data_IF_948684296814
#
_entry.id   IF_948684296814
#
_cell.length_a   1.000
_cell.length_b   1.000
_cell.length_c   1.000
_cell.angle_alpha   90.00
_cell.angle_beta   90.00
_cell.angle_gamma   90.00
#
_symmetry.space_group_name_H-M   'P 1'
#
loop_
_entity.id
_entity.type
_entity.pdbx_description
1 polymer ?
#
# COMPACT_ATOMS: atom_id res chain seq x y z
N UNK A 1 -43.48 16.19 -30.19
CA UNK A 1 -43.16 16.94 -31.23
C UNK A 1 -44.69 17.48 -31.42
N UNK A 2 -45.43 17.72 -31.03
CA UNK A 2 -46.84 18.72 -31.18
C UNK A 2 -46.40 20.03 -30.63
N UNK A 3 -45.66 20.37 -29.65
CA UNK A 3 -45.36 21.53 -28.72
C UNK A 3 -44.89 22.46 -29.69
N UNK A 4 -44.33 22.12 -30.86
CA UNK A 4 -42.91 22.96 -31.19
C UNK A 4 -44.18 23.58 -32.83
N UNK A 5 -44.93 23.09 -33.10
CA UNK A 5 -46.02 23.53 -34.49
C UNK A 5 -46.49 24.63 -34.68
N UNK A 6 -46.63 25.48 -33.20
CA UNK A 6 -47.31 26.81 -33.20
C UNK A 6 -46.65 27.76 -32.39
N UNK A 7 -46.55 28.82 -33.47
CA UNK A 7 -46.12 30.46 -33.08
C UNK A 7 -44.65 30.58 -32.91
N UNK A 8 -44.27 31.79 -33.82
CA UNK A 8 -43.62 32.71 -34.02
C UNK A 8 -43.51 33.59 -32.93
N UNK A 9 -43.48 33.18 -31.61
CA UNK A 9 -43.29 34.00 -30.47
C UNK A 9 -41.56 33.40 -29.65
N UNK A 10 -41.36 34.59 -29.21
CA UNK A 10 -39.85 34.63 -28.66
C UNK A 10 -39.80 33.20 -27.47
N UNK A 11 -40.72 33.15 -27.16
CA UNK A 11 -41.03 31.97 -26.05
C UNK A 11 -40.79 30.61 -26.22
N UNK A 12 -41.07 30.25 -27.88
CA UNK A 12 -40.83 28.82 -28.33
C UNK A 12 -39.38 28.97 -28.56
N UNK A 13 -38.83 30.04 -29.28
CA UNK A 13 -37.40 30.09 -29.38
C UNK A 13 -36.23 29.71 -28.28
N UNK A 14 -36.76 30.18 -27.29
CA UNK A 14 -36.04 30.12 -26.00
C UNK A 14 -36.43 28.63 -25.36
N UNK A 15 -37.43 28.16 -25.58
CA UNK A 15 -37.94 26.58 -25.23
C UNK A 15 -36.86 25.90 -25.95
N UNK A 16 -36.66 26.27 -27.68
CA UNK A 16 -35.80 25.36 -28.55
C UNK A 16 -34.12 25.35 -28.37
N UNK A 17 -33.54 26.62 -27.16
CA UNK A 17 -32.70 26.39 -26.91
C UNK A 17 -32.17 25.90 -25.53
N UNK A 18 -33.02 25.96 -24.81
CA UNK A 18 -33.36 25.12 -23.28
C UNK A 18 -33.19 23.80 -23.53
N UNK A 19 -34.03 23.20 -24.77
CA UNK A 19 -33.76 21.89 -25.35
C UNK A 19 -32.62 21.28 -25.98
N UNK A 20 -32.00 21.93 -26.49
CA UNK A 20 -30.66 22.24 -27.31
C UNK A 20 -29.54 21.66 -26.43
N UNK A 21 -30.01 21.92 -25.51
CA UNK A 21 -28.45 21.91 -23.93
C UNK A 21 -28.92 20.08 -23.96
N UNK A 22 -29.88 19.33 -24.13
CA UNK A 22 -29.42 18.00 -24.51
C UNK A 22 -29.01 17.77 -25.84
N UNK A 23 -27.94 16.43 -25.64
CA UNK A 23 -27.40 16.07 -27.18
C UNK A 23 -28.32 15.57 -28.31
N UNK A 24 -29.01 14.76 -27.72
CA UNK A 24 -30.17 14.25 -28.58
C UNK A 24 -31.11 14.91 -29.26
N UNK A 25 -31.38 15.66 -28.43
CA UNK A 25 -32.83 16.98 -28.61
C UNK A 25 -31.92 18.07 -30.42
N UNK A 26 -31.02 18.19 -30.00
CA UNK A 26 -30.18 18.84 -30.78
C UNK A 26 -29.82 18.29 -32.00
N UNK A 27 -29.49 17.12 -31.91
CA UNK A 27 -29.25 15.96 -33.10
C UNK A 27 -30.66 15.83 -33.88
N UNK A 28 -31.85 15.76 -33.06
CA UNK A 28 -32.65 15.64 -33.73
C UNK A 28 -33.58 16.65 -34.18
N UNK A 29 -33.39 17.72 -33.98
CA UNK A 29 -33.68 18.96 -34.67
C UNK A 29 -33.20 19.17 -35.67
N UNK A 30 -31.55 19.02 -35.48
CA UNK A 30 -30.67 18.78 -36.90
C UNK A 30 -31.29 18.50 -38.07
N UNK A 31 -31.58 16.72 -37.72
CA UNK A 31 -32.05 15.84 -38.84
C UNK A 31 -33.70 16.38 -39.41
N UNK A 32 -34.08 16.92 -38.31
CA UNK A 32 -35.65 17.16 -38.47
C UNK A 32 -35.57 18.50 -39.81
N UNK A 33 -34.79 19.35 -39.00
CA UNK A 33 -34.66 20.71 -40.15
C UNK A 33 -34.51 20.47 -41.48
N UNK A 34 -32.90 19.54 -41.57
CA UNK A 34 -32.87 18.89 -42.88
C UNK A 34 -33.81 18.59 -43.68
N UNK A 35 -34.42 17.66 -43.07
CA UNK A 35 -35.30 16.49 -43.72
C UNK A 35 -36.69 17.63 -44.30
N UNK A 36 -36.89 18.19 -43.80
CA UNK A 36 -38.27 18.94 -43.74
C UNK A 36 -38.10 19.97 -45.29
N UNK A 37 -36.93 20.59 -44.93
CA UNK A 37 -36.60 21.45 -46.39
C UNK A 37 -36.21 21.06 -47.41
N UNK A 38 -35.66 19.42 -47.34
CA UNK A 38 -34.85 19.06 -48.64
C UNK A 38 -36.44 18.71 -48.86
N UNK A 39 -37.27 18.11 -48.53
CA UNK A 39 -38.52 17.73 -48.98
C UNK A 39 -39.53 18.95 -49.42
N UNK A 40 -39.63 19.79 -49.15
CA UNK A 40 -40.65 20.81 -49.33
C UNK A 40 -39.73 22.23 -50.82
N UNK A 41 -38.35 21.92 -50.70
CA UNK A 41 -37.51 22.34 -51.59
C UNK A 41 -36.91 22.04 -52.96
N UNK A 42 -37.05 20.54 -53.27
CA UNK A 42 -36.37 19.70 -53.43
C UNK A 42 -35.04 20.30 -53.97
N UNK A 43 -34.29 20.93 -52.92
CA UNK A 43 -33.08 21.60 -53.10
C UNK A 43 -31.75 20.48 -52.59
N UNK A 44 -30.63 20.37 -52.90
CA UNK A 44 -29.73 19.20 -52.56
C UNK A 44 -29.20 20.44 -51.24
N UNK A 45 -29.20 19.27 -49.81
CA UNK A 45 -28.71 19.86 -48.94
C UNK A 45 -27.17 20.31 -48.41
N UNK A 46 -26.68 21.56 -48.44
CA UNK A 46 -25.82 22.08 -48.95
C UNK A 46 -25.24 23.25 -48.14
N UNK A 47 -24.11 23.51 -47.56
CA UNK A 47 -23.45 24.92 -46.55
C UNK A 47 -24.51 25.71 -46.73
N UNK A 48 -24.87 26.44 -47.99
CA UNK A 48 -25.15 27.55 -48.35
C UNK A 48 -27.03 27.50 -48.13
N UNK A 49 -27.46 26.17 -48.04
CA UNK A 49 -28.76 26.14 -47.59
C UNK A 49 -28.86 26.34 -45.88
N UNK A 50 -27.99 25.75 -45.38
CA UNK A 50 -27.97 25.74 -43.67
C UNK A 50 -28.17 27.27 -43.03
N UNK A 51 -27.98 28.00 -44.33
CA UNK A 51 -28.20 29.14 -43.15
C UNK A 51 -29.49 29.89 -43.26
N UNK A 52 -30.12 29.40 -44.56
CA UNK A 52 -31.46 30.07 -45.01
C UNK A 52 -32.68 28.33 -44.48
N UNK A 53 -33.73 28.74 -43.92
CA UNK A 53 -34.94 27.85 -43.58
C UNK A 53 -35.91 28.74 -43.16
N UNK A 54 -36.60 28.81 -43.98
CA UNK A 54 -38.00 29.49 -43.69
C UNK A 54 -38.60 28.44 -42.33
N UNK A 55 -38.30 27.73 -41.48
CA UNK A 55 -39.07 26.58 -40.50
C UNK A 55 -38.35 26.99 -39.51
N UNK A 56 -39.05 26.79 -38.31
CA UNK A 56 -39.06 27.01 -37.09
C UNK A 56 -37.61 26.85 -36.43
N UNK A 57 -36.47 26.64 -36.91
CA UNK A 57 -35.43 26.54 -36.40
C UNK A 57 -34.05 26.61 -37.25
N UNK A 58 -33.23 28.01 -37.87
CA UNK A 58 -32.20 27.82 -38.64
C UNK A 58 -31.22 26.37 -38.45
N UNK A 59 -31.10 25.41 -39.21
CA UNK A 59 -30.11 23.90 -39.12
C UNK A 59 -28.56 24.75 -38.48
N UNK A 60 -28.12 25.84 -38.70
CA UNK A 60 -26.73 25.73 -37.76
C UNK A 60 -26.59 25.97 -36.53
N UNK A 61 -28.26 26.33 -36.13
CA UNK A 61 -28.41 26.67 -34.82
C UNK A 61 -28.36 24.98 -33.68
N UNK A 62 -28.79 24.09 -34.18
CA UNK A 62 -28.90 22.87 -33.60
C UNK A 62 -27.27 22.02 -33.57
N UNK A 63 -26.24 22.41 -35.20
CA UNK A 63 -25.35 22.50 -34.88
C UNK A 63 -24.03 22.57 -34.52
N UNK A 64 -24.74 24.31 -33.63
CA UNK A 64 -24.14 25.27 -32.59
C UNK A 64 -24.24 24.55 -31.45
N UNK A 65 -25.17 23.85 -31.14
CA UNK A 65 -25.51 23.55 -30.16
C UNK A 65 -24.63 22.28 -29.40
N UNK A 66 -24.30 21.21 -30.76
CA UNK A 66 -24.18 20.00 -30.62
C UNK A 66 -22.46 20.61 -30.25
N UNK A 67 -22.17 21.01 -30.92
CA UNK A 67 -20.83 21.63 -30.65
C UNK A 67 -20.56 22.24 -29.34
N UNK A 68 -21.29 22.79 -29.05
CA UNK A 68 -21.32 23.56 -27.59
C UNK A 68 -21.36 22.22 -26.55
N UNK A 69 -21.86 21.54 -26.57
CA UNK A 69 -22.30 20.11 -26.02
C UNK A 69 -21.02 19.09 -25.75
N UNK A 70 -20.43 19.33 -26.86
CA UNK A 70 -19.33 18.73 -26.95
C UNK A 70 -17.81 18.75 -26.59
N UNK A 71 -18.17 20.36 -26.36
CA UNK A 71 -17.21 20.93 -25.56
C UNK A 71 -17.48 21.02 -23.99
N UNK A 72 -18.55 20.85 -23.44
CA UNK A 72 -19.03 21.06 -22.47
C UNK A 72 -18.70 19.22 -21.87
N UNK A 73 -18.92 18.81 -22.52
CA UNK A 73 -19.26 16.86 -21.71
C UNK A 73 -17.56 16.76 -22.19
N UNK A 74 -16.92 17.06 -22.92
CA UNK A 74 -15.31 17.17 -23.12
C UNK A 74 -15.05 17.28 -21.37
N UNK A 75 -15.40 19.06 -21.44
CA UNK A 75 -14.63 19.60 -20.30
C UNK A 75 -15.14 18.59 -18.90
N UNK A 76 -16.64 18.56 -18.57
CA UNK A 76 -17.22 17.62 -17.63
C UNK A 76 -16.06 16.52 -17.50
N UNK A 77 -16.15 15.21 -18.42
CA UNK A 77 -15.10 13.98 -18.45
C UNK A 77 -13.67 14.27 -17.52
N UNK A 78 -13.17 15.42 -18.11
CA UNK A 78 -11.85 15.71 -17.63
C UNK A 78 -12.40 16.73 -16.42
N UNK A 79 -12.77 17.10 -16.06
CA UNK A 79 -13.24 17.75 -14.74
C UNK A 79 -13.75 16.18 -13.92
N UNK A 80 -14.72 15.71 -14.02
CA UNK A 80 -14.95 14.38 -12.89
C UNK A 80 -13.57 13.35 -13.06
N UNK A 81 -13.40 12.85 -14.32
CA UNK A 81 -12.34 12.18 -14.44
C UNK A 81 -10.99 12.84 -13.63
N UNK A 82 -10.39 13.78 -12.93
CA UNK A 82 -9.84 14.24 -12.55
C UNK A 82 -9.66 14.92 -10.42
N UNK A 83 -11.51 14.76 -10.79
CA UNK A 83 -11.49 15.63 -9.47
C UNK A 83 -12.23 14.25 -8.80
N UNK A 84 -12.59 13.21 -9.26
CA UNK A 84 -13.72 12.37 -8.40
C UNK A 84 -12.44 11.48 -7.83
N UNK A 85 -12.87 10.71 -6.80
CA UNK A 85 -12.14 9.79 -6.14
C UNK A 85 -12.57 8.50 -6.95
N UNK A 86 -11.32 7.93 -7.43
CA UNK A 86 -11.23 6.92 -7.88
C UNK A 86 -11.38 5.66 -7.04
N UNK A 87 -11.82 3.83 -7.00
CA UNK A 87 -12.15 3.16 -6.64
C UNK A 87 -10.91 2.84 -5.60
N UNK A 88 -9.46 2.78 -6.34
CA UNK A 88 -8.42 2.53 -6.31
C UNK A 88 -7.79 3.59 -6.09
N UNK A 89 -7.16 4.86 -5.26
CA UNK A 89 -6.34 5.93 -5.06
C UNK A 89 -6.75 7.49 -5.18
N UNK A 90 -6.00 8.14 -5.14
CA UNK A 90 -5.72 9.74 -4.70
C UNK A 90 -6.65 9.99 -6.11
N UNK A 91 -7.70 11.27 -6.15
CA UNK A 91 -7.69 11.84 -7.10
C UNK A 91 -6.63 12.56 -7.84
N UNK A 92 -6.12 12.77 -8.86
CA UNK A 92 -5.33 13.56 -9.56
C UNK A 92 -5.21 14.66 -9.65
N UNK A 93 -6.50 15.41 -9.41
CA UNK A 93 -5.98 16.93 -9.32
C UNK A 93 -7.30 16.83 -8.04
N UNK A 94 -6.53 17.39 -6.56
CA UNK A 94 -8.15 18.17 -5.97
C UNK A 94 -8.86 19.12 -6.61
N UNK A 95 -10.69 19.14 -6.41
CA UNK A 95 -11.47 19.59 -6.81
C UNK A 95 -11.31 21.59 -6.53
N UNK A 96 -10.53 21.77 -5.62
CA UNK A 96 -10.12 23.23 -4.79
C UNK A 96 -8.81 23.51 -5.73
N UNK A 97 -8.21 22.74 -6.60
CA UNK A 97 -7.16 22.75 -7.46
C UNK A 97 -7.38 23.00 -8.65
N UNK A 98 -8.41 22.28 -9.28
CA UNK A 98 -8.73 21.82 -10.53
C UNK A 98 -8.25 23.01 -11.58
N UNK A 99 -8.62 24.57 -10.71
CA UNK A 99 -8.73 25.85 -11.44
C UNK A 99 -7.27 26.62 -11.42
N UNK A 100 -6.30 25.62 -10.41
CA UNK A 100 -4.98 26.18 -10.35
C UNK A 100 -3.98 26.19 -11.76
N UNK A 101 -3.29 26.88 -12.59
CA UNK A 101 -2.91 26.53 -13.34
C UNK A 101 -1.56 25.68 -13.34
N UNK A 102 -1.13 26.07 -12.21
CA UNK A 102 0.30 24.59 -11.31
C UNK A 102 0.01 23.72 -10.75
N UNK A 103 -1.30 22.97 -10.70
CA UNK A 103 -2.18 22.04 -10.64
C UNK A 103 -1.89 21.00 -12.01
N UNK A 104 -2.38 21.66 -13.34
CA UNK A 104 -2.00 20.92 -14.41
C UNK A 104 -0.69 20.99 -14.79
N UNK A 105 0.22 22.41 -14.43
CA UNK A 105 1.38 22.10 -15.34
C UNK A 105 2.07 20.53 -14.36
N UNK A 106 2.13 20.42 -12.74
CA UNK A 106 2.11 19.20 -12.18
C UNK A 106 1.57 17.87 -12.46
N UNK A 107 0.37 17.69 -12.89
CA UNK A 107 -0.07 16.81 -13.82
C UNK A 107 0.40 16.32 -15.08
N UNK A 108 0.64 17.18 -16.04
CA UNK A 108 1.56 16.85 -17.58
C UNK A 108 2.70 16.47 -17.12
N UNK A 109 3.71 17.17 -16.14
CA UNK A 109 4.98 16.62 -15.73
C UNK A 109 5.78 15.89 -14.91
N UNK A 110 3.97 14.81 -14.82
CA UNK A 110 4.14 13.91 -14.05
C UNK A 110 4.99 12.68 -14.73
N UNK A 111 6.31 12.66 -14.20
CA UNK A 111 7.51 11.53 -14.91
C UNK A 111 6.75 10.59 -14.45
N UNK A 112 6.43 9.39 -15.02
CA UNK A 112 6.38 7.89 -15.02
C UNK A 112 7.36 7.14 -14.85
N UNK A 113 8.70 7.47 -15.34
CA UNK A 113 9.86 7.03 -14.80
C UNK A 113 10.30 7.10 -13.41
N UNK A 114 11.09 5.91 -12.40
CA UNK A 114 11.82 6.06 -11.16
C UNK A 114 12.43 7.19 -11.11
N UNK A 115 12.47 7.86 -10.18
CA UNK A 115 13.38 9.08 -9.88
C UNK A 115 14.52 8.44 -9.19
N UNK A 116 15.73 8.54 -9.41
CA UNK A 116 17.12 8.53 -8.37
C UNK A 116 16.60 9.06 -7.58
N UNK A 117 17.50 8.93 -5.88
CA UNK A 117 17.38 9.60 -4.75
C UNK A 117 18.58 10.36 -5.06
N UNK A 118 18.33 11.59 -4.34
CA UNK A 118 19.33 12.29 -3.97
C UNK A 118 20.35 12.08 -2.97
N UNK A 119 21.25 12.12 -3.11
CA UNK A 119 22.49 11.73 -1.92
C UNK A 119 22.26 12.33 -0.32
N UNK A 120 21.93 11.97 0.12
CA UNK A 120 21.08 12.84 1.43
C UNK A 120 20.79 11.64 2.92
N UNK A 121 21.04 11.78 4.24
CA UNK A 121 21.21 11.12 4.97
C UNK A 121 19.75 10.56 5.38
N UNK A 122 18.76 11.52 5.30
CA UNK A 122 17.50 11.83 5.75
C UNK A 122 16.81 11.44 4.64
N UNK A 123 15.92 10.70 4.54
CA UNK A 123 14.70 9.71 3.66
C UNK A 123 13.54 9.96 3.55
N UNK A 124 13.06 9.41 4.22
CA UNK A 124 11.51 9.87 4.62
C UNK A 124 11.26 10.12 5.40
N UNK A 125 10.25 11.25 6.16
CA UNK A 125 9.86 11.55 7.41
C UNK A 125 8.40 11.55 6.90
N UNK A 126 7.62 11.24 8.16
CA UNK A 126 6.27 11.19 8.51
C UNK A 126 5.57 11.72 9.22
N UNK A 127 4.84 13.15 9.78
CA UNK A 127 4.65 13.85 10.94
C UNK A 127 3.32 14.21 10.57
N UNK A 128 2.36 13.24 11.91
CA UNK A 128 1.26 13.29 12.62
C UNK A 128 0.11 13.05 11.57
N UNK A 129 0.68 11.68 11.09
CA UNK A 129 -0.25 10.48 10.49
C UNK A 129 -1.55 9.82 10.70
N UNK A 130 -2.59 10.59 10.10
CA UNK A 130 -3.66 9.69 11.09
C UNK A 130 -4.36 9.24 9.82
N UNK A 131 -5.57 8.56 9.90
CA UNK A 131 -6.39 7.88 8.88
C UNK A 131 -7.64 7.35 9.99
N UNK A 132 -8.82 8.03 9.40
CA UNK A 132 -9.72 7.76 9.76
C UNK A 132 -10.78 7.42 8.86
N UNK A 133 -11.91 5.95 8.93
CA UNK A 133 -12.23 5.56 7.68
C UNK A 133 -13.84 5.70 8.61
N UNK A 134 -14.80 6.61 7.75
CA UNK A 134 -15.90 6.96 7.73
C UNK A 134 -17.03 5.57 7.24
N UNK A 135 -17.69 4.94 8.42
CA UNK A 135 -18.68 4.16 7.85
C UNK A 135 -19.59 4.27 9.16
N UNK A 136 -20.67 3.46 8.97
CA UNK A 136 -21.68 3.81 10.06
C UNK A 136 -21.23 3.76 11.64
N UNK A 137 -19.62 3.61 11.78
CA UNK A 137 -18.98 3.48 13.05
C UNK A 137 -17.49 4.38 12.47
N UNK A 138 -17.44 5.50 12.82
CA UNK A 138 -15.58 6.44 12.47
C UNK A 138 -14.70 4.80 12.94
N UNK A 139 -13.71 4.64 12.12
CA UNK A 139 -12.90 3.21 12.66
C UNK A 139 -11.28 4.22 12.48
N UNK A 140 -10.38 4.81 13.63
CA UNK A 140 -9.39 5.27 13.41
C UNK A 140 -8.44 4.36 12.94
N UNK A 141 -7.51 4.33 12.27
CA UNK A 141 -6.89 3.18 11.58
C UNK A 141 -5.20 3.64 12.17
N UNK A 142 -5.14 4.78 11.94
CA UNK A 142 -4.03 5.56 12.07
C UNK A 142 -4.08 6.62 13.01
N UNK A 143 -3.48 6.95 14.22
CA UNK A 143 -3.52 7.77 15.29
C UNK A 143 -2.60 9.00 15.55
N UNK A 144 -2.27 9.93 14.51
CA UNK A 144 -0.69 10.58 15.06
C UNK A 144 0.48 9.72 14.99
N UNK A 145 0.54 9.23 13.92
CA UNK A 145 2.22 8.75 13.57
C UNK A 145 3.33 9.73 13.25
N UNK A 146 4.21 9.36 14.10
CA UNK A 146 5.62 10.23 13.47
C UNK A 146 6.56 9.40 13.48
N UNK A 147 7.16 9.32 12.31
CA UNK A 147 8.61 8.08 12.59
C UNK A 147 9.64 8.75 11.29
N UNK A 148 10.78 8.28 11.10
CA UNK A 148 11.51 9.01 9.96
C UNK A 148 12.04 7.82 9.75
N UNK A 149 13.10 7.74 8.46
CA UNK A 149 13.25 6.51 8.15
C UNK A 149 14.74 7.06 7.40
N UNK A 150 15.81 6.72 7.70
CA UNK A 150 16.87 6.42 7.10
C UNK A 150 17.45 6.16 5.91
N UNK A 151 18.48 6.66 4.48
CA UNK A 151 18.69 5.65 3.04
C UNK A 151 19.28 4.30 3.71
N UNK A 152 19.06 3.07 2.97
CA UNK A 152 19.16 2.08 3.45
C UNK A 152 18.45 1.22 4.19
N UNK A 153 18.02 1.38 5.04
CA UNK A 153 16.97 1.29 6.45
C UNK A 153 16.23 -0.12 5.71
N UNK A 154 16.23 -1.40 6.73
CA UNK A 154 15.41 -2.11 6.59
C UNK A 154 14.66 -2.16 7.81
N UNK A 155 13.33 -1.86 7.77
CA UNK A 155 12.16 -1.49 9.08
C UNK A 155 11.15 -2.39 8.39
N UNK A 156 11.08 -3.66 9.51
CA UNK A 156 10.20 -4.35 10.04
C UNK A 156 9.10 -3.79 10.90
N UNK A 157 7.47 -3.33 10.56
CA UNK A 157 6.62 -3.16 10.91
C UNK A 157 6.05 -4.72 11.02
N UNK A 158 5.22 -4.53 12.55
CA UNK A 158 5.23 -5.35 13.52
C UNK A 158 3.70 -5.09 13.86
N UNK A 159 2.58 -6.17 14.47
CA UNK A 159 1.75 -6.01 15.13
C UNK A 159 0.31 -6.91 15.02
N UNK A 160 -0.74 -6.91 15.63
CA UNK A 160 -1.61 -7.65 15.90
C UNK A 160 -2.14 -7.67 14.69
N UNK A 161 -3.49 -8.34 13.68
CA UNK A 161 -4.43 -8.21 13.14
C UNK A 161 -5.55 -6.28 13.12
N UNK A 162 -5.36 -5.80 12.58
CA UNK A 162 -6.42 -4.55 12.32
C UNK A 162 -5.45 -3.65 13.07
N UNK A 163 -3.98 -3.68 13.90
CA UNK A 163 -3.36 -2.61 14.29
C UNK A 163 -2.85 -1.66 13.12
N UNK A 164 -3.45 -1.33 11.87
CA UNK A 164 -3.12 -0.24 10.84
C UNK A 164 -1.60 -0.94 10.22
N UNK A 165 -1.22 -1.79 10.23
CA UNK A 165 -0.31 -2.11 9.17
C UNK A 165 -0.30 -1.49 7.93
N UNK A 166 -1.15 -2.33 7.00
CA UNK A 166 -1.53 -2.60 5.83
C UNK A 166 -2.22 -0.89 5.31
N UNK A 167 -2.41 -0.17 6.51
CA UNK A 167 -3.33 1.30 6.23
C UNK A 167 -2.01 2.14 5.95
N UNK A 168 -0.88 1.76 6.80
CA UNK A 168 -0.16 2.57 7.11
C UNK A 168 0.90 2.76 5.75
N UNK A 169 1.44 1.20 5.33
CA UNK A 169 1.63 0.91 4.22
C UNK A 169 0.64 1.52 2.86
N UNK A 170 -0.50 1.45 2.57
CA UNK A 170 -1.41 2.12 1.76
C UNK A 170 -1.70 3.60 1.52
N UNK A 171 -1.23 3.87 2.93
CA UNK A 171 -1.31 5.58 3.15
C UNK A 171 -0.01 6.28 2.34
N UNK A 172 1.15 5.45 3.24
CA UNK A 172 2.51 5.88 2.24
C UNK A 172 2.53 5.93 0.67
N UNK A 173 2.47 4.67 0.23
CA UNK A 173 2.37 4.71 -1.31
C UNK A 173 1.36 5.57 -1.80
N UNK A 174 0.76 6.29 -1.14
CA UNK A 174 -0.49 7.11 -1.90
C UNK A 174 -1.61 6.58 -2.27
N UNK A 175 -1.94 4.92 -2.30
CA UNK A 175 -3.46 4.52 -2.47
C UNK A 175 -4.26 5.06 -1.61
N UNK A 176 -4.14 5.43 -0.63
CA UNK A 176 -5.05 5.69 0.32
C UNK A 176 -4.81 6.79 0.97
N UNK A 177 -5.81 8.14 0.70
CA UNK A 177 -5.30 9.63 1.25
C UNK A 177 -5.10 9.39 2.78
N UNK A 178 -4.50 10.04 3.04
CA UNK A 178 -4.54 10.37 5.03
C UNK A 178 -5.46 11.25 5.24
N UNK A 179 -6.20 11.34 6.61
CA UNK A 179 -7.18 12.11 6.88
C UNK A 179 -6.37 13.48 7.36
N UNK A 180 -5.21 12.88 7.82
CA UNK A 180 -4.41 14.35 8.23
C UNK A 180 -2.69 13.70 8.17
N UNK A 181 -2.14 14.63 8.30
CA UNK A 181 -0.66 14.73 8.30
C UNK A 181 0.18 14.97 7.34
N UNK A 182 1.48 15.25 7.10
CA UNK A 182 2.68 15.56 6.59
C UNK A 182 3.77 14.62 6.15
N UNK A 183 4.37 14.53 5.08
CA UNK A 183 5.11 13.70 4.16
C UNK A 183 6.37 14.75 3.86
N UNK A 184 7.72 14.45 4.67
CA UNK A 184 8.83 15.20 3.53
C UNK A 184 9.87 14.21 3.15
N UNK A 185 10.15 14.07 2.07
CA UNK A 185 10.92 12.96 1.05
C UNK A 185 12.19 13.61 0.84
N UNK A 186 13.10 13.15 1.46
CA UNK A 186 14.59 13.43 1.34
C UNK A 186 14.74 15.10 2.22
N UNK A 187 15.01 16.15 1.75
CA UNK A 187 15.38 17.23 2.50
C UNK A 187 14.72 18.35 1.59
N UNK A 188 13.68 17.42 0.94
CA UNK A 188 12.26 18.13 0.21
C UNK A 188 11.31 19.09 1.09
N UNK A 189 10.48 19.94 0.46
CA UNK A 189 9.60 20.65 1.58
C UNK A 189 8.59 19.61 2.17
N UNK A 190 7.91 19.55 3.20
CA UNK A 190 6.65 18.73 3.39
C UNK A 190 5.39 18.76 3.00
N UNK A 191 4.64 17.92 2.32
CA UNK A 191 3.55 17.77 1.52
C UNK A 191 2.60 16.80 2.49
N UNK A 192 1.16 17.59 2.27
CA UNK A 192 -0.08 16.58 2.44
C UNK A 192 -0.20 15.30 1.25
N UNK A 193 0.86 15.67 0.68
CA UNK A 193 0.24 15.14 -1.05
C UNK A 193 1.37 13.52 -0.76
N UNK A 194 1.19 12.71 -0.13
CA UNK A 194 1.45 11.19 -0.52
C UNK A 194 1.52 10.87 -2.02
N UNK A 195 0.62 10.99 -2.74
CA UNK A 195 0.96 10.70 -4.18
C UNK A 195 2.41 10.62 -4.73
N UNK A 196 2.76 11.99 -4.55
CA UNK A 196 3.66 12.54 -5.05
C UNK A 196 5.16 11.42 -4.62
N UNK A 197 5.16 10.35 -3.90
CA UNK A 197 6.20 9.60 -3.54
C UNK A 197 6.22 8.62 -4.61
N UNK A 198 5.21 8.40 -5.22
CA UNK A 198 5.00 7.12 -6.52
C UNK A 198 6.10 6.69 -7.26
N UNK A 199 6.99 7.69 -7.57
CA UNK A 199 7.65 7.99 -8.75
C UNK A 199 9.26 7.19 -8.01
N UNK A 200 8.94 7.29 -6.71
CA UNK A 200 10.53 6.35 -5.73
C UNK A 200 9.82 5.51 -5.39
N UNK A 201 8.52 4.95 -5.25
CA UNK A 201 8.30 3.79 -5.07
C UNK A 201 7.89 1.92 -5.60
N UNK A 202 8.77 1.38 -5.05
CA UNK A 202 8.64 0.03 -5.30
C UNK A 202 7.18 -0.93 -4.74
N UNK A 203 6.16 -1.03 -5.08
CA UNK A 203 5.23 -1.72 -3.58
C UNK A 203 4.69 -3.04 -4.53
N UNK A 204 4.62 -3.79 -2.86
CA UNK A 204 4.48 -5.19 -3.05
C UNK A 204 3.22 -5.47 -2.67
N UNK A 205 2.42 -5.42 -2.74
CA UNK A 205 0.86 -5.43 -1.91
C UNK A 205 0.56 -6.55 -1.13
N UNK A 206 -0.36 -6.55 -0.16
CA UNK A 206 -0.62 -8.16 0.06
C UNK A 206 -0.91 -9.02 -0.74
N UNK A 207 -2.33 -8.78 -1.69
CA UNK A 207 -2.93 -9.12 -2.58
C UNK A 207 -1.28 -9.46 -3.96
N UNK A 208 -1.53 -10.53 -4.53
CA UNK A 208 -0.86 -10.53 -5.91
C UNK A 208 -1.72 -9.60 -6.98
N UNK A 209 -0.68 -8.60 -7.60
CA UNK A 209 -1.73 -7.87 -8.49
C UNK A 209 -0.67 -7.89 -9.82
N UNK A 210 -1.63 -8.90 -10.43
CA UNK A 210 -0.49 -9.75 -11.64
C UNK A 210 -1.85 -9.47 -12.84
N UNK A 211 -1.46 -10.13 -14.33
CA UNK A 211 -2.27 -9.89 -15.09
C UNK A 211 -2.15 -11.29 -15.65
N UNK A 212 -3.24 -12.24 -15.21
CA UNK A 212 -3.60 -13.92 -15.79
C UNK A 212 -2.91 -13.87 -16.90
N UNK A 213 -3.19 -13.57 -18.08
CA UNK A 213 -2.82 -13.61 -19.51
C UNK A 213 -1.05 -13.06 -19.98
N UNK A 214 -0.84 -12.36 -18.86
CA UNK A 214 0.57 -12.08 -19.42
C UNK A 214 1.67 -13.11 -19.08
N UNK A 215 2.61 -13.77 -19.83
CA UNK A 215 3.59 -14.31 -19.22
C UNK A 215 4.49 -13.61 -18.07
N UNK A 216 5.70 -14.17 -17.34
CA UNK A 216 6.50 -13.62 -16.03
C UNK A 216 7.15 -12.69 -16.77
N UNK A 217 8.10 -13.11 -18.20
CA UNK A 217 8.67 -11.52 -18.74
C UNK A 217 7.95 -11.01 -19.40
N UNK A 218 6.92 -10.59 -20.19
CA UNK A 218 5.73 -9.65 -20.47
C UNK A 218 5.74 -8.90 -19.18
N UNK A 219 5.08 -9.20 -18.00
CA UNK A 219 5.34 -8.38 -16.61
C UNK A 219 6.16 -7.91 -16.55
N UNK A 220 7.43 -8.65 -16.13
CA UNK A 220 8.72 -7.53 -16.48
C UNK A 220 8.79 -6.83 -17.54
N UNK A 221 8.53 -6.60 -18.79
CA UNK A 221 8.84 -5.66 -20.27
C UNK A 221 7.78 -4.82 -19.88
N UNK A 222 6.36 -4.80 -19.50
CA UNK A 222 5.18 -3.89 -19.37
C UNK A 222 5.70 -3.01 -17.64
N UNK A 223 6.21 -3.22 -16.60
CA UNK A 223 6.64 -2.95 -15.96
C UNK A 223 7.29 -2.16 -15.62
N UNK A 224 8.58 -2.52 -16.59
CA UNK A 224 9.90 -1.79 -16.94
C UNK A 224 9.40 -0.97 -17.94
N UNK A 225 8.79 -0.83 -18.08
CA UNK A 225 8.07 0.44 -19.63
C UNK A 225 7.39 1.24 -18.76
N UNK A 226 6.77 1.01 -17.39
CA UNK A 226 6.36 1.83 -16.74
C UNK A 226 6.86 2.67 -15.88
N UNK A 227 8.53 2.09 -15.48
CA UNK A 227 9.22 2.31 -14.68
C UNK A 227 10.38 3.16 -15.66
N UNK A 228 10.34 3.15 -16.80
CA UNK A 228 11.55 3.89 -17.93
C UNK A 228 12.56 3.30 -17.78
N UNK A 229 12.91 2.00 -17.46
CA UNK A 229 14.01 1.20 -17.49
C UNK A 229 14.51 1.08 -19.06
N UNK A 230 15.29 1.26 -19.21
CA UNK A 230 16.32 1.46 -20.21
C UNK A 230 16.16 0.18 -20.78
N UNK A 231 15.83 -0.83 -22.11
CA UNK A 231 16.02 -1.80 -22.19
C UNK A 231 16.94 -2.86 -22.50
N UNK A 232 18.14 -2.12 -22.88
CA UNK A 232 19.42 -3.14 -22.36
C UNK A 232 19.67 -3.52 -20.72
N UNK A 233 18.98 -2.77 -19.87
CA UNK A 233 19.12 -2.62 -18.26
C UNK A 233 18.02 -3.83 -17.93
N UNK A 234 17.14 -3.63 -18.53
CA UNK A 234 15.68 -4.57 -18.31
C UNK A 234 16.11 -6.21 -18.80
N UNK A 235 16.47 -6.17 -19.56
CA UNK A 235 17.04 -7.40 -19.95
C UNK A 235 17.94 -8.50 -18.94
N UNK A 236 18.98 -7.01 -18.50
CA UNK A 236 19.78 -7.46 -17.19
C UNK A 236 18.98 -8.10 -16.17
N UNK A 237 17.82 -7.00 -15.86
CA UNK A 237 17.11 -7.47 -14.83
C UNK A 237 16.42 -7.96 -14.43
N UNK A 238 15.58 -8.93 -15.89
CA UNK A 238 14.68 -10.02 -16.13
C UNK A 238 15.88 -11.19 -15.67
N UNK A 239 16.64 -11.66 -16.44
CA UNK A 239 17.83 -12.29 -15.97
C UNK A 239 17.92 -12.30 -14.37
N UNK A 240 18.73 -11.60 -13.74
CA UNK A 240 18.64 -10.77 -12.24
C UNK A 240 17.40 -11.94 -11.48
N UNK A 241 16.32 -11.11 -11.60
CA UNK A 241 15.49 -11.82 -11.05
C UNK A 241 14.79 -13.13 -11.15
N UNK A 242 14.69 -13.62 -12.42
CA UNK A 242 14.19 -14.89 -13.02
C UNK A 242 15.52 -15.82 -12.04
N UNK A 243 16.71 -15.41 -12.41
CA UNK A 243 17.58 -16.46 -10.86
C UNK A 243 17.41 -16.33 -9.78
N UNK A 244 17.37 -15.23 -8.78
CA UNK A 244 16.83 -14.90 -7.63
C UNK A 244 15.99 -15.52 -7.29
N UNK A 245 14.70 -15.44 -8.06
CA UNK A 245 13.56 -15.77 -7.32
C UNK A 245 13.18 -17.11 -7.99
N UNK A 246 14.18 -17.55 -8.91
CA UNK A 246 13.82 -19.02 -9.34
C UNK A 246 12.72 -18.85 -9.96
N UNK A 247 12.23 -17.99 -10.89
CA UNK A 247 11.47 -17.69 -12.14
C UNK A 247 12.11 -18.76 -13.21
N UNK A 248 13.41 -18.53 -13.56
CA UNK A 248 13.87 -18.90 -14.64
C UNK A 248 13.42 -19.68 -15.64
N UNK A 249 12.91 -20.75 -15.60
CA UNK A 249 12.22 -22.13 -16.46
C UNK A 249 10.86 -21.68 -16.70
N UNK A 250 10.16 -20.48 -16.21
CA UNK A 250 8.61 -20.14 -16.24
C UNK A 250 8.52 -18.89 -16.80
N UNK A 251 10.36 -17.99 -17.77
CA UNK A 251 9.51 -16.78 -18.00
C UNK A 251 8.50 -16.86 -19.25
N UNK A 252 8.19 -17.90 -20.10
CA UNK A 252 7.38 -17.97 -21.07
C UNK A 252 5.90 -18.38 -20.55
N UNK A 253 5.70 -19.05 -19.38
CA UNK A 253 4.46 -18.99 -18.61
C UNK A 253 3.33 -17.90 -18.15
N UNK A 254 2.54 -18.16 -18.81
CA UNK A 254 1.08 -17.11 -18.17
C UNK A 254 1.22 -17.42 -16.68
N UNK A 255 1.41 -16.03 -15.93
CA UNK A 255 1.41 -15.45 -14.69
C UNK A 255 -0.13 -16.48 -14.03
N UNK A 256 -1.47 -17.07 -14.69
CA UNK A 256 -2.40 -17.50 -14.64
C UNK A 256 -2.07 -18.62 -13.81
N UNK A 257 -1.40 -19.36 -14.34
CA UNK A 257 -0.83 -20.86 -14.52
C UNK A 257 0.52 -20.98 -13.44
N UNK A 258 0.78 -19.54 -12.65
CA UNK A 258 1.80 -19.64 -11.46
C UNK A 258 1.03 -20.67 -10.32
N UNK A 259 1.81 -21.21 -8.98
CA UNK A 259 1.46 -21.12 -8.15
C UNK A 259 1.38 -19.99 -7.39
N UNK A 260 0.66 -19.73 -6.02
CA UNK A 260 0.44 -18.69 -4.67
C UNK A 260 2.07 -18.40 -5.41
N UNK A 261 2.74 -18.86 -4.22
CA UNK A 261 4.10 -18.80 -4.15
C UNK A 261 4.93 -18.01 -5.30
N UNK A 262 4.32 -18.49 -6.38
CA UNK A 262 5.26 -18.47 -7.99
C UNK A 262 4.92 -16.86 -8.20
N UNK A 263 3.23 -16.89 -7.82
CA UNK A 263 2.73 -15.16 -8.30
C UNK A 263 3.30 -14.19 -7.21
N UNK A 264 4.08 -14.39 -5.88
CA UNK A 264 4.06 -14.29 -4.91
C UNK A 264 5.62 -13.10 -5.29
N UNK A 265 6.29 -14.11 -5.86
CA UNK A 265 8.01 -14.12 -5.88
C UNK A 265 8.11 -13.21 -7.16
N UNK A 266 7.02 -13.32 -8.14
CA UNK A 266 7.16 -12.37 -9.35
C UNK A 266 6.66 -10.75 -8.95
N UNK A 267 5.63 -11.04 -7.97
CA UNK A 267 5.30 -9.44 -7.55
C UNK A 267 6.20 -8.95 -6.67
N UNK A 268 7.11 -9.87 -6.11
CA UNK A 268 8.31 -9.01 -5.34
C UNK A 268 9.36 -8.55 -6.51
N UNK A 269 9.81 -9.30 -7.54
CA UNK A 269 10.32 -8.90 -8.28
C UNK A 269 10.24 -7.57 -9.42
N UNK A 270 8.95 -7.54 -9.30
CA UNK A 270 8.54 -6.00 -10.10
C UNK A 270 8.46 -4.95 -9.07
N UNK A 271 8.18 -5.10 -7.70
CA UNK A 271 8.25 -4.36 -6.86
C UNK A 271 9.61 -3.59 -6.47
N UNK A 272 10.72 -4.81 -7.03
CA UNK A 272 11.90 -4.07 -6.81
C UNK A 272 12.77 -3.75 -8.62
N UNK A 273 12.10 -3.91 -9.63
CA UNK A 273 12.12 -3.45 -11.14
C UNK A 273 12.43 -2.38 -11.10
N UNK A 274 13.63 -2.07 -12.21
CA UNK A 274 13.94 -0.51 -11.46
C UNK A 274 15.18 -0.05 -10.78
N UNK A 275 15.37 -0.63 -9.54
CA UNK A 275 16.25 -0.04 -8.34
C UNK A 275 15.24 1.37 -7.42
N UNK A 276 14.22 0.92 -7.23
CA UNK A 276 13.29 2.13 -6.61
C UNK A 276 14.08 2.25 -5.18
N UNK A 277 14.44 3.66 -5.11
CA UNK A 277 14.93 4.24 -4.05
C UNK A 277 14.32 3.97 -2.73
N UNK A 278 12.85 3.44 -2.27
CA UNK A 278 12.05 3.16 -1.44
C UNK A 278 11.13 1.42 -1.99
N UNK A 279 11.10 0.35 -1.03
CA UNK A 279 10.37 -0.59 -1.36
C UNK A 279 9.31 -0.96 -0.27
N UNK A 280 7.85 -0.69 -0.77
CA UNK A 280 7.16 -1.12 0.57
C UNK A 280 6.44 -2.56 0.06
N UNK A 281 6.77 -3.48 1.39
CA UNK A 281 6.09 -4.53 1.54
C UNK A 281 5.39 -5.42 2.27
N UNK A 282 3.59 -5.53 2.04
CA UNK A 282 2.79 -5.71 3.00
C UNK A 282 2.63 -7.64 2.35
N UNK A 283 3.29 -8.39 3.76
CA UNK A 283 3.89 -9.56 3.46
C UNK A 283 4.08 -10.24 3.29
N UNK A 284 5.71 -10.00 2.02
CA UNK A 284 5.79 -10.63 1.19
C UNK A 284 6.16 -11.64 1.13
N UNK A 285 6.43 -12.61 2.34
CA UNK A 285 6.52 -14.18 2.38
C UNK A 285 5.07 -14.87 2.74
N UNK A 286 4.14 -14.13 2.87
CA UNK A 286 2.68 -14.75 3.34
C UNK A 286 2.42 -15.68 2.17
N UNK A 287 1.82 -16.94 2.24
CA UNK A 287 1.53 -18.32 1.58
C UNK A 287 2.54 -18.71 0.90
N UNK A 288 3.88 -18.49 1.21
CA UNK A 288 5.29 -18.81 0.66
C UNK A 288 5.20 -20.26 1.57
N UNK A 289 6.44 -20.59 0.51
CA UNK A 289 7.29 -22.59 1.22
C UNK A 289 8.31 -21.66 1.78
N UNK A 290 8.88 -22.47 3.08
CA UNK A 290 9.78 -22.44 3.95
C UNK A 290 11.45 -21.98 3.15
N UNK A 291 11.58 -22.33 2.15
CA UNK A 291 13.06 -22.15 1.05
C UNK A 291 12.75 -20.83 0.43
N UNK A 292 11.13 -20.69 -0.51
CA UNK A 292 11.37 -19.93 -1.06
C UNK A 292 10.89 -18.51 -0.44
N UNK A 293 10.47 -18.62 1.25
CA UNK A 293 10.64 -17.55 1.81
C UNK A 293 12.09 -17.33 2.38
N UNK A 294 12.94 -17.80 2.37
CA UNK A 294 14.37 -17.68 3.01
C UNK A 294 15.60 -16.88 2.11
N UNK A 295 14.57 -17.02 0.48
CA UNK A 295 15.01 -16.68 -0.52
C UNK A 295 14.87 -15.11 -0.65
N UNK A 296 13.96 -15.09 -0.32
CA UNK A 296 13.09 -13.81 0.10
C UNK A 296 13.78 -12.93 0.92
N UNK A 297 14.02 -13.05 2.07
CA UNK A 297 14.96 -12.65 2.72
C UNK A 297 15.79 -12.42 2.33
N UNK A 298 16.52 -13.45 2.05
CA UNK A 298 18.08 -12.96 1.79
C UNK A 298 18.02 -11.45 0.55
N UNK A 299 17.32 -11.88 -0.56
CA UNK A 299 17.03 -10.76 -1.35
C UNK A 299 17.08 -9.69 -1.14
N UNK A 300 16.24 -9.37 0.02
CA UNK A 300 15.84 -7.85 0.88
C UNK A 300 16.95 -7.44 1.64
N UNK A 301 17.78 -8.99 2.21
CA UNK A 301 18.86 -8.44 2.88
C UNK A 301 20.30 -7.89 2.11
N UNK A 302 20.03 -8.36 0.56
CA UNK A 302 21.36 -7.59 -0.23
C UNK A 302 21.09 -6.51 -1.01
N UNK A 303 19.83 -5.52 -0.10
CA UNK A 303 19.40 -4.23 -1.11
C UNK A 303 19.82 -3.15 0.08
N UNK A 304 20.90 -2.89 -0.14
CA UNK A 304 22.16 -2.01 1.02
C UNK A 304 21.82 -0.55 0.19
N UNK A 305 20.94 -0.69 -0.84
CA UNK A 305 20.86 0.95 -1.14
C UNK A 305 19.41 1.61 -1.21
N UNK A 306 18.40 0.60 -1.00
CA UNK A 306 17.14 0.31 -0.84
C UNK A 306 16.59 0.64 0.43
N UNK A 307 15.77 1.57 0.55
CA UNK A 307 15.39 1.79 1.46
C UNK A 307 13.61 0.57 1.89
N UNK A 308 13.98 -0.10 3.03
CA UNK A 308 12.65 -0.66 2.88
C UNK A 308 11.98 -0.67 4.07
N UNK A 309 10.26 -1.06 3.75
CA UNK A 309 9.15 -0.73 4.63
C UNK A 309 8.56 -2.13 4.79
N UNK A 310 8.48 -3.17 5.77
CA UNK A 310 8.01 -4.42 5.20
C UNK A 310 7.15 -5.17 6.46
N UNK A 311 6.16 -5.53 6.42
CA UNK A 311 5.29 -6.10 7.02
C UNK A 311 5.47 -7.56 7.36
N UNK A 312 5.51 -8.12 8.56
CA UNK A 312 5.77 -9.63 8.84
C UNK A 312 5.08 -9.92 9.44
N UNK A 313 4.42 -11.14 9.34
CA UNK A 313 4.09 -12.32 11.02
C UNK A 313 5.39 -13.44 10.86
N UNK A 314 6.50 -12.91 10.43
CA UNK A 314 7.16 -14.46 10.09
C UNK A 314 8.77 -13.73 11.29
N UNK A 315 8.30 -13.51 12.26
CA UNK A 315 9.34 -11.89 13.48
C UNK A 315 10.50 -12.69 13.50
N UNK A 316 11.01 -13.92 13.58
CA UNK A 316 12.26 -14.62 13.55
C UNK A 316 13.12 -14.15 12.09
N UNK A 317 12.74 -14.29 10.94
CA UNK A 317 13.07 -14.16 9.82
C UNK A 317 13.61 -12.83 9.26
N UNK A 318 12.31 -12.39 10.12
CA UNK A 318 12.28 -10.55 10.03
C UNK A 318 13.74 -9.75 11.19
N UNK A 319 13.22 -10.36 12.34
CA UNK A 319 14.08 -9.70 12.90
C UNK A 319 15.56 -10.12 12.41
N UNK A 320 16.11 -11.05 11.71
CA UNK A 320 17.56 -11.15 11.44
C UNK A 320 17.66 -10.28 10.07
N UNK A 321 17.12 -9.62 9.33
CA UNK A 321 17.45 -8.86 8.54
C UNK A 321 16.83 -7.30 8.47
N UNK A 322 16.21 -7.09 9.70
CA UNK A 322 15.62 -5.56 10.14
C UNK A 322 17.15 -4.56 10.46
N UNK A 323 17.32 -3.50 10.39
CA UNK A 323 18.11 -2.26 10.71
C UNK A 323 16.75 -1.84 12.29
N UNK A 324 16.00 -1.71 12.17
CA UNK A 324 15.07 -1.36 13.08
C UNK A 324 13.22 -2.14 12.88
N UNK A 325 12.67 -2.43 14.15
CA UNK A 325 11.46 -2.48 14.36
C UNK A 325 10.76 -1.44 14.90
N UNK A 326 9.43 -1.50 13.86
CA UNK A 326 7.97 -1.09 14.16
C UNK A 326 7.17 -1.49 15.05
N UNK A 327 6.74 -1.57 15.97
CA UNK A 327 5.56 -2.28 16.59
C UNK A 327 4.39 -1.27 17.14
N UNK A 328 3.39 -1.71 15.87
CA UNK A 328 2.11 -0.79 15.81
C UNK A 328 0.90 -1.47 16.56
N UNK A 329 0.22 -1.08 17.25
CA UNK A 329 -0.83 -1.43 18.23
C UNK A 329 -2.00 -0.32 18.22
N UNK A 330 -2.97 -0.47 17.97
CA UNK A 330 -4.13 0.72 18.10
C UNK A 330 -3.97 1.35 17.19
N UNK A 331 -3.51 1.31 15.89
CA UNK A 331 -2.84 3.16 15.05
C UNK A 331 -1.64 3.57 15.74
N UNK A 332 -1.42 3.32 16.43
CA UNK A 332 -0.12 4.06 16.75
C UNK A 332 0.99 3.28 17.18
N UNK A 333 2.61 3.78 16.91
CA UNK A 333 3.83 3.19 17.08
C UNK A 333 4.19 3.22 18.63
N UNK A 334 4.33 2.04 18.82
CA UNK A 334 4.46 1.96 20.61
C UNK A 334 5.83 1.70 20.93
N UNK A 335 6.66 1.22 19.74
CA UNK A 335 7.84 0.69 19.78
C UNK A 335 8.48 1.46 18.80
N UNK A 336 9.91 2.15 18.31
CA UNK A 336 10.73 2.22 17.32
C UNK A 336 12.11 1.82 17.46
N UNK A 337 12.83 1.38 17.09
CA UNK A 337 14.33 0.62 17.83
C UNK A 337 14.60 -0.65 17.37
N UNK A 338 16.08 -0.57 17.51
CA UNK A 338 16.23 -2.11 16.90
C UNK A 338 16.09 -3.35 18.13
N UNK A 339 16.34 -4.98 17.86
CA UNK A 339 15.95 -6.09 18.49
C UNK A 339 16.15 -6.19 20.13
N UNK A 340 17.49 -5.55 20.22
CA UNK A 340 18.24 -5.35 21.37
C UNK A 340 17.42 -4.40 22.32
N UNK A 341 17.37 -2.98 21.66
CA UNK A 341 16.34 -1.96 22.75
C UNK A 341 15.16 -2.51 22.67
N UNK A 342 14.66 -3.46 22.14
CA UNK A 342 13.27 -3.84 22.56
C UNK A 342 13.17 -4.58 23.61
N UNK A 343 14.16 -6.27 23.52
CA UNK A 343 14.35 -6.80 24.78
C UNK A 343 14.57 -6.47 25.93
N UNK A 344 15.20 -5.07 25.47
CA UNK A 344 15.86 -4.22 26.92
C UNK A 344 14.81 -3.46 27.79
N UNK A 345 14.31 -2.65 26.83
CA UNK A 345 13.13 -2.36 27.11
C UNK A 345 11.96 -2.57 28.03
N UNK A 346 11.56 -3.86 27.62
CA UNK A 346 10.33 -4.85 28.16
C UNK A 346 10.86 -6.17 28.77
N UNK A 347 12.10 -6.09 28.81
CA UNK A 347 12.85 -7.03 30.22
C UNK A 347 12.69 -8.10 29.78
N UNK A 348 13.15 -8.98 28.58
CA UNK A 348 12.70 -9.76 27.84
C UNK A 348 13.99 -10.80 28.65
N UNK A 349 13.56 -11.89 29.54
CA UNK A 349 14.31 -12.86 29.99
C UNK A 349 13.95 -14.15 29.00
N UNK A 350 14.12 -15.71 29.70
CA UNK A 350 14.34 -16.53 29.10
C UNK A 350 13.04 -17.76 29.49
N UNK A 351 12.62 -18.08 28.72
CA UNK A 351 11.66 -19.33 29.63
C UNK A 351 12.41 -20.47 29.77
N UNK A 352 12.28 -21.22 31.23
CA UNK A 352 12.81 -22.27 31.21
C UNK A 352 11.99 -23.44 31.15
N UNK A 353 11.66 -24.14 30.03
CA UNK A 353 10.52 -25.72 29.87
C UNK A 353 11.32 -26.71 30.77
N UNK A 354 10.79 -26.87 31.46
CA UNK A 354 10.70 -28.44 32.48
C UNK A 354 10.18 -29.33 32.03
N UNK A 355 10.60 -30.84 31.90
CA UNK A 355 9.76 -31.87 31.86
C UNK A 355 10.00 -33.14 33.26
N UNK A 356 8.81 -32.90 33.26
CA UNK A 356 8.74 -33.95 35.04
C UNK A 356 8.02 -34.90 34.50
N UNK A 357 7.88 -35.94 35.28
CA UNK A 357 6.88 -37.40 35.23
C UNK A 357 5.78 -36.55 36.10
N UNK A 358 5.77 -35.90 36.83
CA UNK A 358 5.03 -35.31 37.59
C UNK A 358 4.12 -34.69 37.76
N UNK A 359 4.68 -33.50 36.45
CA UNK A 359 4.51 -32.17 35.63
C UNK A 359 4.52 -30.85 36.97
N UNK A 360 4.95 -30.90 38.29
CA UNK A 360 5.03 -30.12 39.17
C UNK A 360 6.25 -29.10 39.35
N UNK A 361 6.71 -28.22 38.43
CA UNK A 361 7.50 -27.06 38.44
C UNK A 361 7.87 -26.66 39.64
N UNK A 362 7.21 -26.22 40.60
CA UNK A 362 7.12 -25.61 42.10
C UNK A 362 8.69 -25.86 42.88
N UNK A 363 9.12 -26.86 43.06
CA UNK A 363 10.56 -27.22 43.66
C UNK A 363 11.44 -26.87 42.29
N UNK A 364 11.42 -26.61 41.61
CA UNK A 364 12.35 -25.78 40.26
C UNK A 364 12.36 -23.96 40.38
N UNK A 365 11.02 -23.92 40.37
CA UNK A 365 10.68 -22.35 40.87
C UNK A 365 11.40 -22.31 42.39
N UNK A 366 11.22 -22.52 43.13
CA UNK A 366 11.97 -22.48 44.92
C UNK A 366 13.29 -22.10 44.32
N UNK A 367 14.08 -23.42 43.67
CA UNK A 367 15.92 -23.19 43.06
C UNK A 367 15.91 -21.85 42.48
N UNK A 368 15.11 -21.50 41.04
CA UNK A 368 15.16 -20.33 40.28
C UNK A 368 15.18 -19.48 41.45
N UNK A 369 13.92 -19.18 42.46
CA UNK A 369 13.57 -17.69 42.88
C UNK A 369 15.01 -17.31 43.79
N UNK A 370 15.48 -18.79 44.19
CA UNK A 370 16.87 -18.42 45.40
C UNK A 370 18.00 -17.32 44.99
N UNK A 371 18.27 -17.50 43.15
CA UNK A 371 19.02 -16.66 42.20
C UNK A 371 18.29 -15.51 41.98
N UNK A 372 17.28 -15.68 41.35
CA UNK A 372 16.26 -15.13 40.28
C UNK A 372 14.76 -14.51 41.16
N UNK A 373 14.64 -14.00 42.39
CA UNK A 373 13.18 -13.86 42.97
C UNK A 373 12.16 -13.33 41.82
N UNK A 374 12.26 -12.93 40.88
CA UNK A 374 11.29 -12.39 40.05
C UNK A 374 10.94 -13.17 38.98
N UNK A 375 11.43 -14.27 39.16
CA UNK A 375 11.13 -15.69 38.18
C UNK A 375 9.61 -16.08 38.40
N UNK A 376 8.78 -16.78 37.66
CA UNK A 376 7.10 -17.11 38.00
C UNK A 376 6.99 -18.10 37.27
N UNK A 377 5.94 -18.67 37.03
CA UNK A 377 5.28 -19.46 36.49
C UNK A 377 5.27 -19.07 34.70
N UNK A 378 5.02 -19.21 33.63
CA UNK A 378 3.96 -18.89 33.19
C UNK A 378 2.16 -19.20 33.02
N UNK A 379 1.60 -17.71 33.33
CA UNK A 379 -0.09 -18.67 33.11
C UNK A 379 -0.77 -19.10 32.13
N UNK A 380 0.44 -19.80 31.08
CA UNK A 380 -0.44 -19.95 30.18
C UNK A 380 -0.10 -21.78 29.51
N UNK A 381 1.43 -21.99 30.34
CA UNK A 381 2.38 -23.30 30.04
C UNK A 381 2.95 -23.40 31.37
N UNK A 382 1.86 -24.52 32.48
CA UNK A 382 2.53 -24.80 33.85
C UNK A 382 3.80 -25.37 33.67
N UNK A 383 4.57 -26.00 32.96
CA UNK A 383 5.70 -26.33 32.35
C UNK A 383 6.85 -25.73 32.08
N UNK A 384 6.34 -24.31 32.03
CA UNK A 384 7.51 -23.24 31.58
C UNK A 384 7.32 -21.99 33.11
N UNK A 385 8.88 -21.67 33.08
CA UNK A 385 9.17 -20.92 34.29
C UNK A 385 10.02 -19.48 33.25
N UNK A 386 9.47 -18.59 33.59
CA UNK A 386 10.05 -16.95 33.43
C UNK A 386 10.52 -16.62 33.93
N UNK A 387 11.93 -16.29 33.35
CA UNK A 387 13.42 -15.83 33.98
C UNK A 387 13.86 -14.25 33.49
N UNK A 388 13.50 -13.37 33.75
CA UNK A 388 13.97 -11.98 33.85
C UNK A 388 15.57 -11.75 33.65
N UNK A 389 15.77 -11.26 32.91
CA UNK A 389 17.46 -11.35 32.73
C UNK A 389 18.22 -11.03 33.60
N UNK A 390 18.66 -11.76 34.60
CA UNK A 390 19.83 -11.39 35.45
C UNK A 390 21.13 -12.18 35.53
N UNK A 391 22.60 -11.57 35.78
CA UNK A 391 23.47 -11.90 35.50
C UNK A 391 23.90 -13.35 36.72
N UNK A 392 22.83 -13.42 37.46
CA UNK A 392 23.10 -14.95 38.33
C UNK A 392 22.28 -15.95 37.57
N UNK A 393 21.84 -15.82 36.32
CA UNK A 393 21.20 -16.83 35.80
C UNK A 393 22.13 -18.23 35.71
N UNK A 394 23.66 -17.66 35.26
CA UNK A 394 24.96 -19.05 34.76
C UNK A 394 25.12 -19.75 36.05
N UNK A 395 24.72 -19.18 37.28
CA UNK A 395 25.30 -19.28 39.13
C UNK A 395 24.12 -20.46 39.43
N UNK A 396 22.51 -20.29 38.82
CA UNK A 396 21.41 -21.40 38.97
C UNK A 396 21.66 -21.98 38.13
N UNK A 397 22.34 -21.86 36.70
CA UNK A 397 22.21 -23.11 35.33
C UNK A 397 23.00 -24.02 36.89
N UNK A 398 24.55 -23.87 36.75
CA UNK A 398 25.20 -24.48 37.21
C UNK A 398 24.88 -25.43 38.39
N UNK A 399 24.43 -25.25 39.18
CA UNK A 399 23.39 -25.36 40.60
C UNK A 399 22.53 -26.18 40.24
N UNK A 400 21.45 -25.75 38.88
CA UNK A 400 20.04 -27.13 38.63
C UNK A 400 21.29 -28.55 38.05
N UNK A 401 21.87 -28.25 37.15
CA UNK A 401 22.76 -29.09 37.01
C UNK A 401 23.12 -30.09 37.52
N UNK A 402 23.71 -29.40 38.51
CA UNK A 402 23.65 -30.60 39.64
C UNK A 402 22.54 -31.20 40.44
N UNK A 403 21.82 -30.64 40.48
CA UNK A 403 20.46 -30.98 41.55
C UNK A 403 19.44 -31.64 40.50
N UNK A 404 19.38 -31.62 39.47
CA UNK A 404 18.48 -31.80 38.06
C UNK A 404 17.66 -33.20 38.55
N UNK A 405 18.33 -34.10 38.74
CA UNK A 405 18.51 -35.51 39.33
C UNK A 405 17.40 -36.08 40.50
N UNK A 406 17.77 -35.31 41.18
CA UNK A 406 16.67 -35.21 42.53
C UNK A 406 16.05 -34.12 42.43
N UNK A 407 15.66 -33.13 41.82
CA UNK A 407 14.22 -32.61 41.59
C UNK A 407 13.79 -33.41 40.33
N UNK A 408 13.83 -34.55 40.00
CA UNK A 408 13.29 -35.69 39.41
C UNK A 408 12.63 -34.47 37.69
N UNK A 409 13.51 -33.82 37.38
CA UNK A 409 13.60 -33.25 36.37
C UNK A 409 14.12 -34.53 35.17
N UNK A 410 13.22 -34.73 33.88
CA UNK A 410 13.77 -35.63 33.03
C UNK A 410 14.82 -34.86 31.65
N UNK A 411 14.21 -33.58 31.36
CA UNK A 411 14.60 -33.01 30.28
C UNK A 411 14.18 -31.39 30.66
N UNK A 412 14.96 -30.67 30.41
CA UNK A 412 14.66 -29.03 30.21
C UNK A 412 15.36 -28.49 29.06
N UNK A 413 14.58 -27.13 28.57
CA UNK A 413 15.56 -26.51 27.53
C UNK A 413 15.31 -25.41 28.00
N UNK A 414 16.34 -24.26 27.99
CA UNK A 414 16.26 -22.95 28.46
C UNK A 414 15.65 -22.18 26.50
N UNK A 415 15.02 -21.42 26.65
CA UNK A 415 15.29 -20.60 25.15
C UNK A 415 15.13 -19.20 25.48
N UNK A 416 15.10 -17.93 25.02
CA UNK A 416 14.89 -16.68 24.80
C UNK A 416 13.54 -16.50 24.60
N UNK A 417 12.73 -15.81 25.40
CA UNK A 417 11.28 -14.94 24.96
C UNK A 417 11.61 -14.32 24.01
N UNK A 418 10.41 -15.11 22.76
CA UNK A 418 10.23 -14.46 21.49
C UNK A 418 9.50 -13.24 21.59
N UNK A 419 10.13 -12.27 20.40
CA UNK A 419 8.89 -11.07 20.11
C UNK A 419 7.48 -11.04 20.21
N UNK A 420 7.29 -12.37 19.79
CA UNK A 420 5.65 -12.73 20.09
C UNK A 420 5.01 -12.32 21.28
N UNK A 421 5.57 -13.12 21.89
CA UNK A 421 5.54 -13.07 23.60
C UNK A 421 5.38 -12.00 23.94
N UNK A 422 6.07 -10.98 23.85
CA UNK A 422 6.23 -9.41 23.93
C UNK A 422 5.25 -8.79 23.80
N UNK A 423 4.78 -9.05 22.01
CA UNK A 423 3.89 -8.42 21.22
C UNK A 423 2.44 -8.69 21.81
N UNK A 424 2.05 -10.16 22.76
CA UNK A 424 0.43 -10.52 23.10
C UNK A 424 1.14 -9.78 24.84
N UNK A 425 1.95 -9.37 25.71
CA UNK A 425 1.93 -9.20 26.33
C UNK A 425 1.09 -7.42 26.46
N UNK A 426 2.44 -6.65 25.22
CA UNK A 426 1.80 -5.71 24.77
C UNK A 426 0.33 -4.87 24.51
N UNK A 427 0.24 -5.90 23.78
CA UNK A 427 -1.82 -6.28 23.74
C UNK A 427 -2.60 -6.16 24.78
N UNK A 428 -1.99 -7.33 25.44
CA UNK A 428 -2.63 -7.39 26.51
C UNK A 428 -2.67 -6.37 27.61
N UNK A 429 -1.70 -5.80 27.62
CA UNK A 429 -1.23 -4.19 28.70
C UNK A 429 -2.23 -2.78 28.26
N UNK A 430 -2.18 -3.10 26.67
CA UNK A 430 -3.38 -1.88 26.12
C UNK A 430 -4.64 -1.99 26.27
N UNK A 431 -4.78 -3.20 25.93
CA UNK A 431 -6.57 -4.07 26.88
C UNK A 431 -6.83 -3.19 27.77
N UNK A 432 -5.91 -3.39 29.09
CA UNK A 432 -6.06 -3.27 29.98
C UNK A 432 -5.99 -1.51 30.66
N UNK A 433 -5.87 -1.12 29.61
CA UNK A 433 -5.81 0.66 29.99
C UNK A 433 -6.92 1.22 28.91
N UNK A 434 -7.48 0.71 28.42
CA UNK A 434 -8.77 1.18 27.58
C UNK A 434 -9.90 0.79 27.70
#
# INVERSE_FOLDING_TARGET
HQFFTLSENNSSVACMHVFSIIPFSAYEMFIMGGYSQSINELVPYTWSTLRYSEYICEPYIPLLWLFIDSVLYLFLFVFFNATLKREFGTPLIRFKDFFKKESWKNFFSRSTSLKIAPDTDKFLQVSGLTKVYHSHKDITALDNIDFHVDTGEVIILIGPNGSGKSTLINTISGTVEPTNGKLRLFDGEETDRFNQIQSYLGVCFQDNVIIDLLSVKEHFELFGAFRGVPQDTLEKCIDFFAKQLQLGHMLDNRAGDLSGGQKRKLCIGLSLLGDPPIVLMDEPTAGVDVQARQLIWKMIASLKHTTSIITSHALEEAEAVSTRLFILASGKIRFCGNSTELRNQYKCGYLLRIEREDGNVEPVLQLVQKYVPEAHILEERQDTITLPVSPKISEFLQEFDKEQQKLGVASYSLSVEQIEDMLLKLIQTEEAKG
#
